data_IF_324675687409
#
_entry.id   IF_324675687409
#
_cell.length_a   1.000
_cell.length_b   1.000
_cell.length_c   1.000
_cell.angle_alpha   90.00
_cell.angle_beta   90.00
_cell.angle_gamma   90.00
#
_symmetry.space_group_name_H-M   'P 1'
#
loop_
_entity.id
_entity.type
_entity.pdbx_description
1 polymer ?
#
# COMPACT_ATOMS: atom_id res chain seq x y z
N UNK A 1 -22.67 -87.33 -14.84
CA UNK A 1 -22.60 -87.73 -16.39
C UNK A 1 -21.44 -88.75 -15.81
N UNK A 2 -21.65 -90.26 -15.94
CA UNK A 2 -21.39 -90.66 -17.13
C UNK A 2 -20.13 -90.67 -17.54
N UNK A 3 -19.72 -92.13 -17.08
CA UNK A 3 -19.96 -93.14 -18.46
C UNK A 3 -19.12 -94.52 -18.37
N UNK A 4 -19.54 -95.74 -18.24
CA UNK A 4 -19.46 -96.94 -18.80
C UNK A 4 -18.00 -97.46 -18.18
N UNK A 5 -17.66 -98.60 -17.59
CA UNK A 5 -18.02 -100.28 -17.98
C UNK A 5 -18.19 -100.87 -19.19
N UNK A 6 -17.09 -101.72 -19.17
CA UNK A 6 -17.15 -102.72 -20.27
C UNK A 6 -15.62 -103.65 -19.74
N UNK A 7 -16.57 -104.92 -19.59
CA UNK A 7 -15.86 -106.26 -19.48
C UNK A 7 -14.96 -106.90 -20.57
N UNK A 8 -14.50 -107.30 -20.72
CA UNK A 8 -14.53 -108.15 -21.86
C UNK A 8 -13.37 -109.36 -21.09
N UNK A 9 -13.55 -110.90 -20.63
CA UNK A 9 -12.71 -112.00 -19.84
C UNK A 9 -12.25 -112.89 -21.12
N UNK A 10 -10.76 -113.06 -20.95
CA UNK A 10 -10.12 -113.80 -22.13
C UNK A 10 -8.75 -114.57 -20.98
N UNK A 11 -8.75 -115.66 -20.19
CA UNK A 11 -7.92 -116.64 -19.84
C UNK A 11 -7.08 -117.30 -21.02
N UNK A 12 -6.27 -117.47 -21.60
CA UNK A 12 -5.01 -118.37 -20.78
C UNK A 12 -3.66 -118.49 -22.04
N UNK A 13 -2.64 -118.00 -21.38
CA UNK A 13 -1.27 -119.07 -21.26
C UNK A 13 -0.07 -118.59 -20.90
N UNK A 14 -0.01 -119.03 -19.59
CA UNK A 14 1.61 -119.15 -19.25
C UNK A 14 2.33 -118.83 -20.50
N UNK A 15 3.07 -117.97 -20.33
CA UNK A 15 4.83 -117.54 -20.89
C UNK A 15 5.71 -117.10 -19.63
N UNK A 16 6.22 -118.14 -19.33
CA UNK A 16 7.17 -117.42 -18.22
C UNK A 16 8.34 -116.89 -18.59
N UNK A 17 8.21 -115.67 -19.42
CA UNK A 17 9.76 -115.34 -19.94
C UNK A 17 10.06 -115.25 -18.59
N UNK A 18 11.02 -115.47 -18.32
CA UNK A 18 12.11 -115.27 -17.37
C UNK A 18 12.74 -114.17 -17.53
N UNK A 19 12.05 -113.10 -16.32
CA UNK A 19 12.69 -111.89 -16.54
C UNK A 19 13.82 -111.83 -15.86
N UNK A 20 15.03 -111.70 -16.59
CA UNK A 20 16.61 -111.22 -16.24
C UNK A 20 16.16 -110.31 -15.12
N UNK A 21 16.96 -110.73 -13.95
CA UNK A 21 17.22 -109.63 -13.00
C UNK A 21 17.55 -108.03 -13.06
N UNK A 22 18.53 -108.15 -13.99
CA UNK A 22 18.86 -107.00 -14.56
C UNK A 22 18.00 -106.65 -15.42
N UNK A 23 17.09 -106.52 -15.75
CA UNK A 23 15.84 -106.16 -16.61
C UNK A 23 14.93 -104.93 -15.55
N UNK A 24 14.57 -105.67 -14.69
CA UNK A 24 13.90 -105.28 -13.39
C UNK A 24 14.68 -104.59 -12.39
N UNK A 25 15.64 -104.65 -12.33
CA UNK A 25 16.98 -103.54 -11.64
C UNK A 25 16.74 -102.40 -12.60
N UNK A 26 17.32 -102.34 -14.08
CA UNK A 26 17.29 -101.43 -14.40
C UNK A 26 16.19 -100.23 -14.37
N UNK A 27 14.22 -100.83 -14.70
CA UNK A 27 13.55 -100.39 -14.73
C UNK A 27 13.44 -99.68 -13.08
N UNK A 28 13.72 -100.16 -12.33
CA UNK A 28 13.37 -99.76 -10.81
C UNK A 28 14.44 -98.51 -10.57
N UNK A 29 15.76 -98.47 -11.24
CA UNK A 29 16.90 -97.66 -11.72
C UNK A 29 16.18 -96.51 -12.12
N UNK A 30 15.60 -96.71 -13.49
CA UNK A 30 15.12 -95.70 -13.83
C UNK A 30 13.66 -95.00 -13.14
N UNK A 31 12.63 -95.88 -12.93
CA UNK A 31 11.74 -94.79 -12.03
C UNK A 31 12.45 -94.22 -10.85
N UNK A 32 13.32 -94.58 -9.97
CA UNK A 32 13.92 -94.00 -8.87
C UNK A 32 14.77 -92.68 -9.28
N UNK A 33 15.54 -92.85 -10.86
CA UNK A 33 15.86 -91.70 -11.19
C UNK A 33 14.92 -90.81 -11.78
N UNK A 34 13.81 -90.70 -12.04
CA UNK A 34 12.69 -89.97 -12.61
C UNK A 34 12.05 -89.14 -11.38
N UNK A 35 11.86 -89.96 -10.08
CA UNK A 35 11.42 -89.66 -8.93
C UNK A 35 12.43 -88.56 -8.40
N UNK A 36 13.71 -88.73 -8.14
CA UNK A 36 14.95 -88.24 -7.66
C UNK A 36 14.55 -86.46 -8.49
N UNK A 37 14.66 -86.66 -10.23
CA UNK A 37 14.61 -85.63 -11.21
C UNK A 37 13.47 -85.31 -10.93
N UNK A 38 12.60 -85.47 -10.77
CA UNK A 38 11.58 -84.64 -10.71
C UNK A 38 11.09 -83.98 -9.12
N UNK A 39 11.66 -84.60 -7.98
CA UNK A 39 12.12 -83.95 -7.11
C UNK A 39 12.83 -82.81 -7.08
N UNK A 40 14.38 -83.14 -7.64
CA UNK A 40 15.23 -82.12 -7.81
C UNK A 40 14.62 -81.00 -8.72
N UNK A 41 13.76 -80.87 -10.16
CA UNK A 41 13.32 -79.83 -10.59
C UNK A 41 12.34 -79.00 -9.54
N UNK A 42 11.79 -80.26 -8.79
CA UNK A 42 10.49 -78.96 -7.37
C UNK A 42 11.74 -78.20 -6.81
N UNK A 43 12.53 -78.59 -6.31
CA UNK A 43 13.76 -77.84 -5.17
C UNK A 43 14.19 -77.15 -5.97
N UNK A 44 14.28 -77.00 -7.23
CA UNK A 44 15.24 -75.68 -7.98
C UNK A 44 14.08 -74.57 -8.42
N UNK A 45 12.75 -75.35 -8.26
CA UNK A 45 11.69 -74.33 -8.65
C UNK A 45 11.35 -73.36 -7.51
N UNK A 46 11.41 -74.12 -6.64
CA UNK A 46 11.62 -73.61 -5.06
C UNK A 46 12.59 -72.66 -4.52
N UNK A 47 13.79 -73.20 -5.15
CA UNK A 47 15.24 -72.53 -4.59
C UNK A 47 14.81 -70.93 -5.61
N UNK A 48 14.57 -71.15 -6.77
CA UNK A 48 14.43 -70.31 -8.09
C UNK A 48 13.47 -69.09 -6.78
N UNK A 49 12.35 -69.12 -6.72
CA UNK A 49 11.20 -68.07 -6.28
C UNK A 49 12.00 -67.97 -4.48
N UNK A 50 12.18 -68.61 -3.77
CA UNK A 50 13.25 -68.35 -3.01
C UNK A 50 14.56 -67.08 -3.31
N UNK A 51 14.95 -67.48 -4.44
CA UNK A 51 16.06 -66.32 -4.93
C UNK A 51 15.01 -64.78 -5.19
N UNK A 52 14.60 -65.40 -6.10
CA UNK A 52 13.43 -64.52 -7.10
C UNK A 52 13.25 -63.09 -5.00
N UNK A 53 12.43 -63.48 -4.02
CA UNK A 53 11.93 -62.72 -3.28
C UNK A 53 13.24 -62.53 -2.57
N UNK A 54 14.16 -63.38 -2.42
CA UNK A 54 15.42 -62.30 -1.58
C UNK A 54 16.10 -61.21 -2.32
N UNK A 55 15.89 -61.21 -3.54
CA UNK A 55 16.20 -60.03 -4.61
C UNK A 55 15.23 -58.60 -4.60
N UNK A 56 14.02 -59.27 -4.88
CA UNK A 56 12.96 -58.64 -4.47
C UNK A 56 13.26 -57.77 -3.05
N UNK A 57 13.42 -58.48 -2.39
CA UNK A 57 13.73 -58.01 -0.72
C UNK A 57 15.00 -57.13 -0.61
N UNK A 58 16.10 -57.69 -0.88
CA UNK A 58 17.30 -56.72 -0.84
C UNK A 58 16.98 -55.52 -2.00
N UNK A 59 16.65 -55.41 -3.00
CA UNK A 59 16.10 -54.49 -3.15
C UNK A 59 15.29 -53.74 -2.82
N UNK A 60 14.16 -53.75 -2.08
CA UNK A 60 13.33 -53.19 -1.19
C UNK A 60 14.23 -52.39 -0.10
N UNK A 61 14.86 -53.17 0.80
CA UNK A 61 15.90 -52.89 1.84
C UNK A 61 16.69 -51.63 1.53
N UNK A 62 17.19 -51.86 -0.19
CA UNK A 62 18.38 -51.07 -0.62
C UNK A 62 17.47 -49.44 -0.74
N UNK A 63 16.80 -49.59 -1.37
CA UNK A 63 15.54 -48.45 -1.61
C UNK A 63 15.33 -47.85 -0.02
N UNK A 64 14.77 -48.70 1.05
CA UNK A 64 14.55 -48.13 1.69
C UNK A 64 15.79 -47.21 2.59
N UNK A 65 17.02 -47.83 2.59
CA UNK A 65 18.07 -47.13 2.97
C UNK A 65 18.39 -46.30 2.39
N UNK A 66 18.12 -46.06 1.49
CA UNK A 66 18.38 -44.56 0.30
C UNK A 66 17.49 -43.67 0.80
N UNK A 67 16.23 -44.28 0.98
CA UNK A 67 15.11 -42.73 1.70
C UNK A 67 15.55 -42.66 2.66
N UNK A 68 16.31 -43.45 3.73
CA UNK A 68 15.95 -42.75 5.26
C UNK A 68 17.60 -42.49 5.58
N UNK A 69 18.69 -42.70 4.71
CA UNK A 69 20.04 -41.53 4.05
C UNK A 69 19.30 -40.17 3.79
N UNK A 70 18.54 -40.05 2.93
CA UNK A 70 18.08 -39.12 2.12
C UNK A 70 17.45 -38.13 3.29
N UNK A 71 16.34 -38.46 3.90
CA UNK A 71 15.61 -38.22 5.17
C UNK A 71 16.16 -37.50 6.41
N UNK A 72 17.46 -38.39 7.00
CA UNK A 72 18.66 -38.17 7.23
C UNK A 72 19.09 -36.65 7.14
N UNK A 73 19.59 -37.19 6.19
CA UNK A 73 20.72 -35.42 5.44
C UNK A 73 19.53 -34.76 5.63
N UNK A 74 18.29 -34.69 4.75
CA UNK A 74 17.51 -33.44 4.68
C UNK A 74 17.59 -32.76 6.44
N UNK A 75 17.47 -33.80 7.00
CA UNK A 75 16.64 -33.10 8.75
C UNK A 75 18.13 -32.43 9.33
N UNK A 76 19.24 -32.87 8.98
CA UNK A 76 20.32 -32.51 8.85
C UNK A 76 20.55 -31.12 8.61
N UNK A 77 20.51 -30.90 7.50
CA UNK A 77 20.35 -29.61 7.03
C UNK A 77 19.21 -28.34 7.27
N UNK A 78 18.24 -29.10 7.49
CA UNK A 78 17.34 -27.85 7.97
C UNK A 78 17.36 -27.57 9.39
N UNK A 79 17.66 -28.79 10.54
CA UNK A 79 17.99 -28.17 11.83
C UNK A 79 19.58 -27.26 11.85
N UNK A 80 20.70 -27.59 10.74
CA UNK A 80 21.47 -26.61 10.94
C UNK A 80 20.80 -24.95 10.19
N UNK A 81 19.97 -25.29 9.14
CA UNK A 81 19.36 -23.77 8.90
C UNK A 81 18.69 -23.06 10.08
N UNK A 82 17.51 -24.16 10.77
CA UNK A 82 17.23 -23.63 11.39
C UNK A 82 17.93 -22.41 13.26
N UNK A 83 18.78 -23.71 13.02
CA UNK A 83 19.88 -23.17 14.04
C UNK A 83 20.21 -22.09 13.82
N UNK A 84 21.05 -21.70 12.74
CA UNK A 84 21.30 -20.58 12.23
C UNK A 84 20.02 -19.47 12.03
N UNK A 85 19.08 -19.67 11.65
CA UNK A 85 18.10 -18.79 11.98
C UNK A 85 17.72 -18.20 13.38
N UNK A 86 17.86 -18.90 13.93
CA UNK A 86 17.52 -18.62 15.75
C UNK A 86 18.24 -18.15 16.16
N UNK A 87 19.97 -18.61 15.77
CA UNK A 87 21.34 -18.13 16.81
C UNK A 87 21.40 -16.45 15.88
N UNK A 88 21.39 -16.14 14.45
CA UNK A 88 21.60 -15.40 13.83
C UNK A 88 20.57 -14.26 13.23
N UNK A 89 19.61 -14.70 12.51
CA UNK A 89 18.50 -14.01 12.01
C UNK A 89 17.55 -13.36 13.19
N UNK A 90 17.13 -14.23 14.33
CA UNK A 90 16.19 -13.84 14.80
C UNK A 90 16.77 -12.71 15.80
N UNK A 91 17.75 -12.86 16.60
CA UNK A 91 18.61 -11.40 17.24
C UNK A 91 18.89 -10.03 16.36
N UNK A 92 19.32 -10.49 15.23
CA UNK A 92 19.57 -9.34 14.30
C UNK A 92 17.98 -8.78 14.00
N UNK A 93 16.61 -9.50 13.66
CA UNK A 93 15.51 -8.59 13.47
C UNK A 93 15.16 -8.26 14.47
N UNK A 94 15.21 -8.95 15.88
CA UNK A 94 15.27 -8.00 17.13
C UNK A 94 15.72 -6.57 17.54
N UNK A 95 17.19 -7.28 17.12
CA UNK A 95 17.87 -5.85 17.10
C UNK A 95 16.96 -4.60 16.22
N UNK A 96 17.02 -4.90 14.98
CA UNK A 96 16.23 -3.94 14.39
C UNK A 96 15.03 -3.64 14.66
N UNK A 97 14.26 -4.42 15.00
CA UNK A 97 13.18 -3.70 15.67
C UNK A 97 13.26 -2.80 16.57
N UNK A 98 14.24 -3.08 17.92
CA UNK A 98 14.19 -2.07 18.68
C UNK A 98 14.74 -0.75 18.80
N UNK A 99 15.61 -0.88 17.56
CA UNK A 99 16.08 0.19 16.59
C UNK A 99 15.08 0.79 16.56
N UNK A 100 13.87 0.59 15.43
CA UNK A 100 12.98 0.99 14.84
C UNK A 100 12.10 1.47 16.10
N UNK A 101 12.04 0.94 17.18
CA UNK A 101 11.10 1.36 18.37
C UNK A 101 11.77 2.61 18.77
N UNK A 102 13.12 2.86 19.05
CA UNK A 102 13.88 4.00 19.75
C UNK A 102 13.82 4.95 18.60
N UNK A 103 14.21 4.87 17.24
CA UNK A 103 13.58 6.16 16.55
C UNK A 103 11.82 6.21 16.34
N UNK A 104 10.99 5.32 16.44
CA UNK A 104 9.72 6.14 16.53
C UNK A 104 9.98 6.67 18.01
N UNK A 105 10.10 6.67 18.92
CA UNK A 105 9.85 6.77 19.88
C UNK A 105 10.35 8.31 20.30
N UNK A 106 11.72 8.94 19.24
CA UNK A 106 12.17 9.95 19.10
C UNK A 106 11.45 10.88 18.36
N UNK A 107 11.33 10.49 17.53
CA UNK A 107 10.48 10.94 16.55
C UNK A 107 8.88 11.23 17.19
N UNK A 108 7.80 10.68 18.13
CA UNK A 108 7.45 11.09 18.75
C UNK A 108 7.50 12.26 20.19
N UNK A 109 8.51 12.04 20.63
CA UNK A 109 9.34 13.25 21.30
C UNK A 109 9.79 14.76 20.34
N UNK A 110 10.17 14.41 18.93
CA UNK A 110 10.82 15.82 18.56
C UNK A 110 8.89 16.28 18.00
N UNK A 111 8.45 15.60 17.30
CA UNK A 111 7.15 16.18 16.25
C UNK A 111 6.46 17.17 16.84
N UNK A 112 6.06 17.16 18.40
CA UNK A 112 5.31 18.17 18.78
C UNK A 112 6.25 19.47 19.22
N UNK A 113 7.46 19.34 19.39
CA UNK A 113 8.52 20.73 19.19
C UNK A 113 8.22 21.10 17.71
N UNK A 114 8.34 20.09 17.10
CA UNK A 114 8.73 20.72 15.74
C UNK A 114 7.01 21.21 14.84
N UNK A 115 6.24 20.89 15.37
CA UNK A 115 5.01 21.42 15.25
C UNK A 115 4.30 22.61 16.16
N UNK A 116 5.28 23.30 17.39
CA UNK A 116 5.20 24.31 17.55
C UNK A 116 5.91 25.03 17.13
N UNK A 117 7.40 24.82 16.61
CA UNK A 117 8.16 25.79 16.24
C UNK A 117 7.34 26.34 14.29
N UNK A 118 6.52 25.47 13.93
CA UNK A 118 5.91 25.73 12.74
C UNK A 118 4.94 26.34 12.78
N UNK A 119 3.98 26.56 14.39
CA UNK A 119 3.08 27.21 14.25
C UNK A 119 3.48 28.67 14.65
N UNK A 120 4.35 28.76 15.26
CA UNK A 120 5.41 30.47 15.40
C UNK A 120 5.76 30.89 14.55
N UNK A 121 6.43 30.26 13.46
CA UNK A 121 6.37 30.57 12.40
C UNK A 121 5.70 31.00 11.28
N UNK A 122 4.02 30.56 11.68
CA UNK A 122 3.01 30.33 11.02
C UNK A 122 2.54 31.87 11.56
N UNK A 123 2.27 32.21 12.99
CA UNK A 123 2.05 33.25 13.30
C UNK A 123 2.59 34.92 13.27
N UNK A 124 4.29 33.97 13.23
CA UNK A 124 5.01 35.37 12.77
C UNK A 124 4.76 35.77 11.03
N UNK A 125 4.67 35.18 10.50
CA UNK A 125 4.00 35.42 8.34
C UNK A 125 2.81 35.43 8.75
N UNK A 126 1.78 35.38 9.43
CA UNK A 126 0.49 36.02 9.30
C UNK A 126 0.30 37.58 10.20
N UNK A 127 1.45 37.39 11.12
CA UNK A 127 1.57 39.41 11.97
C UNK A 127 2.35 39.78 10.80
N UNK A 128 3.21 39.12 9.80
CA UNK A 128 4.06 40.17 8.97
C UNK A 128 3.11 40.49 7.86
N UNK A 129 2.53 39.85 7.43
CA UNK A 129 1.50 39.42 5.76
C UNK A 129 0.57 40.90 6.67
N UNK A 130 0.19 40.99 7.66
CA UNK A 130 -1.15 41.87 8.32
C UNK A 130 -0.34 43.37 8.27
N UNK A 131 0.67 43.57 8.50
CA UNK A 131 1.67 44.61 8.49
C UNK A 131 1.86 45.02 7.23
N UNK A 132 2.49 44.66 6.48
CA UNK A 132 2.40 44.71 4.71
C UNK A 132 1.19 44.96 4.27
N UNK A 133 -0.24 44.66 4.56
CA UNK A 133 -1.18 45.34 4.11
C UNK A 133 -1.47 46.28 4.73
N UNK A 134 -1.46 46.49 5.86
CA UNK A 134 -1.37 47.85 6.50
C UNK A 134 -0.57 49.05 5.82
N UNK A 135 0.57 48.80 5.78
CA UNK A 135 1.32 49.48 5.09
C UNK A 135 1.23 49.53 3.71
N UNK A 136 0.75 48.87 2.92
CA UNK A 136 -0.38 49.10 1.40
C UNK A 136 -1.07 49.85 0.94
N UNK A 137 -2.17 49.71 2.11
CA UNK A 137 -2.95 50.65 2.65
C UNK A 137 -2.92 52.05 2.48
N UNK A 138 -1.61 51.95 4.04
CA UNK A 138 -1.48 53.43 4.15
C UNK A 138 -0.78 54.15 2.80
N UNK A 139 0.27 53.16 2.20
CA UNK A 139 0.70 54.01 1.14
C UNK A 139 -0.01 53.82 -0.34
N UNK A 140 -1.09 53.47 -0.74
CA UNK A 140 -2.59 53.71 -1.03
C UNK A 140 -2.32 54.85 -0.88
N UNK A 141 -3.18 55.02 0.41
CA UNK A 141 -3.57 56.17 1.02
C UNK A 141 -2.55 57.67 0.77
N UNK A 142 -1.08 57.16 0.85
CA UNK A 142 -0.77 58.07 0.43
C UNK A 142 -0.41 58.64 -0.70
N UNK A 143 -0.31 57.67 -1.63
CA UNK A 143 -0.57 58.20 -3.05
C UNK A 143 -1.49 58.50 -4.09
N UNK A 144 -2.81 58.35 -3.44
CA UNK A 144 -4.07 58.89 -3.96
C UNK A 144 -3.88 60.32 -4.03
N UNK A 145 -4.57 60.71 -5.10
CA UNK A 145 -4.52 62.22 -5.61
C UNK A 145 -4.76 63.38 -4.63
N UNK A 146 -3.87 64.58 -3.83
CA UNK A 146 -4.55 65.37 -3.20
C UNK A 146 -6.39 66.46 -3.42
N UNK A 147 -6.63 66.37 -4.55
CA UNK A 147 -7.84 65.98 -4.35
C UNK A 147 -9.31 64.78 -4.18
N UNK A 148 -8.83 64.32 -4.75
CA UNK A 148 -9.37 62.64 -4.03
C UNK A 148 -9.35 62.74 -2.70
N UNK A 149 -8.46 62.85 -1.80
CA UNK A 149 -7.99 62.70 -0.54
C UNK A 149 -9.33 64.42 0.12
N UNK A 150 -8.85 64.86 -0.22
CA UNK A 150 -10.13 65.93 0.11
C UNK A 150 -11.39 65.73 -0.10
N UNK A 151 -12.14 65.31 -1.28
CA UNK A 151 -13.28 64.18 -1.46
C UNK A 151 -13.78 63.51 -0.74
N UNK A 152 -12.91 62.75 -0.29
CA UNK A 152 -12.92 61.25 0.39
C UNK A 152 -13.02 62.10 1.69
N UNK A 153 -12.13 62.89 2.45
CA UNK A 153 -12.76 63.62 3.46
C UNK A 153 -13.82 64.36 3.86
N UNK A 154 -14.49 64.49 2.84
CA UNK A 154 -15.80 65.58 3.04
C UNK A 154 -17.01 64.67 3.32
N UNK A 155 -16.78 63.54 1.84
CA UNK A 155 -17.86 62.39 1.77
C UNK A 155 -18.16 61.28 2.66
N UNK A 156 -16.60 60.61 2.63
CA UNK A 156 -16.92 59.75 4.03
C UNK A 156 -16.35 59.63 5.06
N UNK A 157 -16.93 58.83 5.70
CA UNK A 157 -16.65 58.65 7.55
C UNK A 157 -14.88 58.20 7.92
N UNK A 158 -15.00 56.80 6.68
CA UNK A 158 -13.36 55.74 6.85
C UNK A 158 -12.30 56.87 6.25
N UNK A 159 -12.19 58.00 7.14
CA UNK A 159 -10.70 58.36 6.93
C UNK A 159 -9.70 58.18 7.83
N UNK A 160 -8.41 57.46 7.51
CA UNK A 160 -7.27 57.58 8.68
C UNK A 160 -7.13 58.65 9.24
N UNK A 161 -7.91 60.03 9.19
CA UNK A 161 -7.41 61.65 10.04
C UNK A 161 -7.87 61.77 11.11
N UNK A 162 -6.98 62.14 11.37
CA UNK A 162 -7.70 63.14 13.01
C UNK A 162 -9.28 63.62 13.15
N UNK A 163 -9.85 63.24 14.02
CA UNK A 163 -11.19 64.01 14.19
C UNK A 163 -11.33 65.32 13.98
N UNK A 164 -10.36 66.05 14.40
CA UNK A 164 -10.27 67.52 14.71
C UNK A 164 -9.70 68.17 13.40
N UNK A 165 -9.15 67.59 12.34
CA UNK A 165 -8.61 67.89 10.67
C UNK A 165 -9.58 67.37 10.04
N UNK A 166 -10.75 66.42 10.19
CA UNK A 166 -11.70 66.36 9.82
C UNK A 166 -12.98 67.10 9.76
N UNK A 167 -13.48 67.46 11.35
CA UNK A 167 -14.24 68.77 11.56
C UNK A 167 -13.56 70.33 10.82
N UNK A 168 -12.53 70.39 10.58
CA UNK A 168 -11.41 71.46 10.11
C UNK A 168 -12.02 71.80 8.51
N UNK A 169 -11.44 70.81 7.80
CA UNK A 169 -11.93 70.31 6.63
C UNK A 169 -13.42 70.32 6.36
N UNK A 170 -14.44 70.21 6.84
CA UNK A 170 -15.98 70.46 6.80
C UNK A 170 -16.07 71.24 6.98
N UNK A 171 -15.77 72.01 7.84
CA UNK A 171 -15.96 73.47 8.37
C UNK A 171 -15.40 74.27 7.00
N UNK A 172 -14.28 73.93 6.61
CA UNK A 172 -13.78 75.46 5.60
C UNK A 172 -14.78 74.86 4.30
N UNK A 173 -15.37 73.67 3.86
CA UNK A 173 -16.10 73.81 3.08
C UNK A 173 -17.66 74.62 3.18
N UNK A 174 -18.14 74.02 4.24
CA UNK A 174 -19.37 74.52 4.77
C UNK A 174 -19.01 76.56 4.45
N UNK A 175 -18.08 76.73 4.81
CA UNK A 175 -17.71 78.73 4.60
C UNK A 175 -17.40 78.85 3.87
N UNK A 176 -17.22 78.10 2.94
CA UNK A 176 -16.86 78.60 1.65
C UNK A 176 -18.18 78.54 0.66
N UNK A 177 -19.14 77.40 1.54
CA UNK A 177 -20.42 77.25 0.20
C UNK A 177 -21.31 78.05 1.03
N UNK A 178 -21.02 79.66 1.93
CA UNK A 178 -22.00 80.11 2.41
C UNK A 178 -21.43 81.43 2.48
N UNK A 179 -20.04 81.64 1.80
CA UNK A 179 -19.38 82.68 1.23
C UNK A 179 -20.11 83.13 -0.81
N UNK A 180 -19.84 81.58 -1.49
CA UNK A 180 -20.22 81.50 -2.33
C UNK A 180 -21.68 82.00 -2.64
N UNK A 181 -22.85 81.29 -1.86
CA UNK A 181 -24.17 81.84 -1.57
C UNK A 181 -24.34 82.86 -1.50
N UNK A 182 -23.44 83.43 -0.58
CA UNK A 182 -23.82 85.28 0.14
C UNK A 182 -23.00 86.02 -1.50
N UNK A 183 -22.11 85.48 -1.93
CA UNK A 183 -21.57 86.53 -3.36
C UNK A 183 -22.52 86.35 -4.14
N UNK A 184 -22.91 84.92 -4.53
CA UNK A 184 -24.45 84.67 -5.53
C UNK A 184 -25.54 85.82 -5.39
N UNK A 185 -25.93 85.89 -4.13
CA UNK A 185 -27.20 86.51 -3.27
C UNK A 185 -26.78 88.11 -3.92
N UNK A 186 -25.62 88.71 -3.56
CA UNK A 186 -25.10 90.09 -4.04
C UNK A 186 -25.16 90.31 -5.38
N UNK A 187 -24.88 89.09 -5.93
CA UNK A 187 -24.34 89.26 -7.53
C UNK A 187 -25.97 89.73 -8.33
N UNK A 188 -26.98 88.37 -7.83
CA UNK A 188 -28.40 88.33 -8.39
C UNK A 188 -28.77 89.78 -7.68
N UNK A 189 -28.57 90.31 -6.41
CA UNK A 189 -29.60 91.52 -5.73
C UNK A 189 -28.66 92.84 -6.82
N UNK A 190 -27.80 92.79 -7.38
CA UNK A 190 -26.61 93.59 -8.07
C UNK A 190 -27.91 93.97 -9.60
N UNK A 191 -28.23 92.80 -9.95
CA UNK A 191 -28.38 92.11 -11.13
C UNK A 191 -29.65 92.76 -11.03
N UNK A 192 -30.48 92.73 -9.96
CA UNK A 192 -32.07 92.34 -9.98
C UNK A 192 -32.18 94.79 -9.86
N UNK A 193 -30.65 95.12 -9.00
CA UNK A 193 -30.48 96.67 -8.99
C UNK A 193 -30.75 97.26 -10.02
N UNK A 194 -29.64 96.82 -11.03
CA UNK A 194 -29.80 97.21 -12.69
C UNK A 194 -30.62 96.72 -13.51
N UNK A 195 -31.36 95.95 -13.40
CA UNK A 195 -32.86 95.92 -13.99
C UNK A 195 -33.68 96.87 -13.85
N UNK A 196 -33.93 96.80 -12.40
CA UNK A 196 -35.02 97.92 -11.81
C UNK A 196 -34.67 99.46 -12.23
N UNK A 197 -32.90 99.67 -12.03
CA UNK A 197 -32.97 101.00 -12.96
C UNK A 197 -33.34 101.18 -14.51
N UNK A 198 -32.77 99.75 -15.25
CA UNK A 198 -33.62 100.31 -16.50
C UNK A 198 -34.95 100.09 -16.47
N UNK A 199 -35.70 99.47 -15.83
CA UNK A 199 -37.12 100.01 -15.87
C UNK A 199 -37.76 101.31 -15.49
N UNK A 200 -37.22 101.97 -14.53
CA UNK A 200 -37.00 103.23 -14.09
C UNK A 200 -36.70 104.72 -15.25
N UNK A 201 -35.83 103.96 -16.11
CA UNK A 201 -35.25 105.08 -17.65
C UNK A 201 -36.42 104.65 -18.77
N UNK A 202 -36.99 103.57 -18.52
CA UNK A 202 -38.13 103.53 -19.63
C UNK A 202 -39.28 104.49 -19.60
N UNK A 203 -39.72 104.54 -18.09
CA UNK A 203 -41.11 105.10 -18.03
C UNK A 203 -40.69 106.81 -18.11
N UNK A 204 -39.80 107.31 -18.49
CA UNK A 204 -39.01 108.64 -18.72
C UNK A 204 -39.17 109.21 -19.79
N UNK A 205 -39.20 108.35 -20.79
CA UNK A 205 -38.97 108.17 -22.31
C UNK A 205 -40.17 108.15 -23.04
N UNK A 206 -41.55 107.87 -22.43
CA UNK A 206 -42.98 108.10 -22.48
C UNK A 206 -43.60 108.93 -22.19
N UNK A 207 -43.31 110.61 -22.05
CA UNK A 207 -43.82 111.37 -21.60
C UNK A 207 -43.12 112.63 -22.03
#
# INVERSE_FOLDING_TARGET
MSNQRGQQTGATTSNLKHVDPSVSVAAKLEYTLSRVSKQAVQYEGEMKDLESKLSRNLSNFRAIDSLLSEAFSGIQRNTKRADRAMNQQVPNIYRDLQESKEALEDLGRTLPTVQTQVQDIHEMYESGRRKGQVLVNDLEWLNTDWYERWRLIIFTSSSPVSLKWKIAMRASFVVIFILCCWFSWVALQGAYRAHSHRLVWGDKLMS
#
